data_IF_234696222353
#
_entry.id   IF_234696222353
#
_cell.length_a   1.000
_cell.length_b   1.000
_cell.length_c   1.000
_cell.angle_alpha   90.00
_cell.angle_beta   90.00
_cell.angle_gamma   90.00
#
_symmetry.space_group_name_H-M   'P 1'
#
loop_
_entity.id
_entity.type
_entity.pdbx_description
1 polymer ?
#
# COMPACT_ATOMS: atom_id res chain seq x y z
N UNK A 1 -0.31 60.04 21.70
CA UNK A 1 -0.28 59.86 20.17
C UNK A 1 0.43 58.50 20.22
N UNK A 2 1.24 57.88 20.85
CA UNK A 2 2.02 57.34 20.83
C UNK A 2 1.58 55.60 20.69
N UNK A 3 0.63 55.64 21.91
CA UNK A 3 -0.55 54.22 22.65
C UNK A 3 -1.06 53.63 21.48
N UNK A 4 -1.26 54.67 20.59
CA UNK A 4 -2.73 53.81 19.36
C UNK A 4 -1.62 53.62 18.20
N UNK A 5 -0.59 54.09 18.03
CA UNK A 5 0.63 53.40 16.98
C UNK A 5 0.87 52.19 17.12
N UNK A 6 1.26 51.84 18.81
CA UNK A 6 1.41 50.83 19.00
C UNK A 6 0.31 49.29 19.21
N UNK A 7 -0.64 49.73 19.32
CA UNK A 7 -2.08 48.85 19.44
C UNK A 7 -2.47 48.53 18.10
N UNK A 8 -1.98 49.46 16.48
CA UNK A 8 -2.73 48.97 15.25
C UNK A 8 -1.62 48.51 14.93
N UNK A 9 -0.30 48.41 15.04
CA UNK A 9 0.64 47.63 14.59
C UNK A 9 0.70 46.18 15.75
N UNK A 10 0.61 45.93 16.59
CA UNK A 10 0.02 44.39 17.24
C UNK A 10 -1.06 44.02 16.30
N UNK A 11 -1.89 44.71 16.41
CA UNK A 11 -2.82 44.06 15.51
C UNK A 11 -3.10 43.72 14.53
N UNK A 12 -2.33 44.66 13.41
CA UNK A 12 -1.76 44.17 11.88
C UNK A 12 -1.24 42.97 12.22
N UNK A 13 0.00 43.26 13.09
CA UNK A 13 0.82 41.28 13.33
C UNK A 13 0.16 40.42 13.27
N UNK A 14 -0.95 40.40 14.31
CA UNK A 14 -1.77 39.23 14.50
C UNK A 14 -2.73 39.26 13.29
N UNK A 15 -3.85 40.04 12.71
CA UNK A 15 -4.21 39.27 11.28
C UNK A 15 -3.03 39.20 10.54
N UNK A 16 -2.01 39.75 9.89
CA UNK A 16 -0.77 39.06 8.86
C UNK A 16 0.12 37.74 10.10
N UNK A 17 -0.29 37.33 10.98
CA UNK A 17 0.03 36.06 11.61
C UNK A 17 -1.11 34.83 11.14
N UNK A 18 -2.09 35.16 11.82
CA UNK A 18 -3.51 34.29 11.20
C UNK A 18 -3.71 34.45 10.02
N UNK A 19 -3.12 35.37 9.28
CA UNK A 19 -3.24 35.09 7.72
C UNK A 19 -2.34 33.83 6.96
N UNK A 20 -1.16 34.04 7.28
CA UNK A 20 0.46 32.94 7.42
C UNK A 20 -0.26 32.02 7.54
N UNK A 21 -0.96 31.53 8.88
CA UNK A 21 -1.77 30.59 9.50
C UNK A 21 -2.33 29.61 8.53
N UNK A 22 -3.56 30.54 8.35
CA UNK A 22 -4.32 29.83 7.05
C UNK A 22 -4.05 29.12 6.21
N UNK A 23 -3.11 30.30 5.60
CA UNK A 23 -2.31 29.76 4.19
C UNK A 23 -1.61 28.81 4.19
N UNK A 24 -0.76 28.30 5.23
CA UNK A 24 0.36 27.54 5.55
C UNK A 24 -0.96 25.72 6.05
N UNK A 25 -1.63 26.41 6.77
CA UNK A 25 -2.53 24.90 6.79
C UNK A 25 -3.37 24.86 5.77
N UNK A 26 -4.11 25.30 4.66
CA UNK A 26 -4.26 25.42 3.33
C UNK A 26 -3.38 24.80 2.11
N UNK A 27 -1.77 24.97 2.26
CA UNK A 27 -0.57 24.90 1.75
C UNK A 27 -0.72 23.23 2.25
N UNK A 28 -0.44 22.66 3.33
CA UNK A 28 -0.05 21.50 4.00
C UNK A 28 -1.16 20.63 3.29
N UNK A 29 -2.66 21.05 3.85
CA UNK A 29 -3.62 20.41 2.94
C UNK A 29 -3.88 20.10 1.75
N UNK A 30 -3.49 21.16 0.78
CA UNK A 30 -3.12 20.51 -0.41
C UNK A 30 -2.53 20.05 -0.87
N UNK A 31 -1.43 19.79 -0.79
CA UNK A 31 0.13 19.00 -0.30
C UNK A 31 0.04 17.73 0.37
N UNK A 32 -1.08 16.82 1.42
CA UNK A 32 -1.44 16.12 1.66
C UNK A 32 -2.55 15.20 0.39
N UNK A 33 -3.56 16.14 -0.02
CA UNK A 33 -4.00 15.83 -0.81
C UNK A 33 -3.64 15.62 -2.65
N UNK A 34 -2.63 16.07 -2.96
CA UNK A 34 -1.82 15.70 -4.32
C UNK A 34 -1.30 14.70 -3.91
N UNK A 35 -0.21 14.39 -2.50
CA UNK A 35 0.27 13.25 -2.68
C UNK A 35 -0.51 12.07 -2.11
N UNK A 36 -1.51 12.16 -1.55
CA UNK A 36 -3.18 10.77 -1.91
C UNK A 36 -3.22 10.61 -3.45
N UNK A 37 -4.04 11.92 -4.16
CA UNK A 37 -4.13 11.55 -5.77
C UNK A 37 -2.94 10.99 -5.94
N UNK A 38 -1.67 11.27 -6.22
CA UNK A 38 -0.41 10.76 -6.46
C UNK A 38 -0.12 9.53 -5.93
N UNK A 39 -0.22 8.82 -5.10
CA UNK A 39 -0.27 7.26 -4.77
C UNK A 39 -1.48 6.55 -5.73
N UNK A 40 -2.51 7.06 -5.33
CA UNK A 40 -4.32 6.57 -6.01
C UNK A 40 -3.51 6.28 -7.40
N UNK A 41 -3.20 7.29 -8.05
CA UNK A 41 -2.88 7.17 -9.69
C UNK A 41 -1.98 6.27 -10.22
N UNK A 42 -0.78 6.45 -9.00
CA UNK A 42 0.21 4.86 -9.19
C UNK A 42 -0.29 3.49 -9.40
N UNK A 43 -1.21 3.97 -8.04
CA UNK A 43 -1.60 2.19 -7.66
C UNK A 43 -2.79 1.95 -8.63
N UNK A 44 -3.65 2.67 -9.58
CA UNK A 44 -4.30 2.89 -10.33
C UNK A 44 -3.60 1.94 -11.84
N UNK A 45 -2.38 3.04 -11.97
CA UNK A 45 -1.76 2.28 -13.02
C UNK A 45 -1.27 0.63 -12.68
N UNK A 46 -0.67 0.16 -11.42
CA UNK A 46 -0.16 -0.85 -11.70
C UNK A 46 -1.87 -2.07 -11.34
N UNK A 47 -2.83 -1.39 -10.75
CA UNK A 47 -4.13 -2.22 -11.36
C UNK A 47 -4.30 -2.94 -12.86
N UNK A 48 -4.02 -1.47 -13.47
CA UNK A 48 -4.32 -1.60 -15.11
C UNK A 48 -3.12 -2.55 -15.80
N UNK A 49 -2.36 -2.44 -15.42
CA UNK A 49 -1.28 -3.56 -15.73
C UNK A 49 -1.39 -4.86 -15.50
N UNK A 50 -2.14 -5.08 -14.12
CA UNK A 50 -2.05 -6.47 -13.51
C UNK A 50 -3.28 -6.97 -14.35
N UNK A 51 -4.13 -6.28 -14.81
CA UNK A 51 -5.87 -6.98 -15.32
C UNK A 51 -5.30 -7.09 -17.04
N UNK A 52 -4.79 -5.92 -17.72
CA UNK A 52 -4.04 -6.49 -18.91
C UNK A 52 -3.31 -8.00 -18.85
N UNK A 53 -2.53 -7.98 -18.34
CA UNK A 53 -1.62 -8.70 -18.15
C UNK A 53 -2.43 -10.33 -17.57
N UNK A 54 -3.12 -10.42 -16.82
CA UNK A 54 -4.12 -10.81 -16.22
C UNK A 54 -5.12 -11.82 -17.31
N UNK A 55 -5.44 -11.08 -18.45
CA UNK A 55 -6.19 -11.45 -19.47
C UNK A 55 -5.24 -11.62 -20.26
N UNK A 56 -3.85 -11.71 -20.61
CA UNK A 56 -2.86 -12.44 -22.31
C UNK A 56 -3.51 -13.77 -21.83
N UNK A 57 -4.04 -13.85 -23.11
CA UNK A 57 -4.07 -15.64 -24.00
C UNK A 57 -2.98 -16.68 -23.72
N UNK A 58 -1.46 -16.18 -23.94
CA UNK A 58 -0.40 -17.35 -23.48
C UNK A 58 -0.69 -17.48 -22.34
N UNK A 59 -0.58 -16.50 -21.16
CA UNK A 59 -0.92 -16.42 -20.25
C UNK A 59 -1.98 -17.50 -19.49
N UNK A 60 -3.18 -17.38 -19.84
CA UNK A 60 -4.18 -18.43 -19.80
C UNK A 60 -4.83 -19.55 -20.23
N UNK A 61 -3.74 -19.70 -21.94
CA UNK A 61 -3.56 -21.14 -21.95
C UNK A 61 -2.42 -21.80 -21.40
N UNK A 62 -1.31 -21.27 -20.94
CA UNK A 62 -0.56 -21.73 -20.25
C UNK A 62 -1.04 -22.68 -18.89
N UNK A 63 -1.95 -21.30 -18.24
CA UNK A 63 -2.76 -21.84 -16.77
C UNK A 63 -3.53 -23.00 -16.83
N UNK A 64 -4.31 -22.83 -17.67
CA UNK A 64 -5.21 -24.06 -18.01
C UNK A 64 -5.05 -25.46 -18.68
N UNK A 65 -3.30 -25.49 -19.06
CA UNK A 65 -2.91 -26.17 -19.30
C UNK A 65 -2.07 -27.34 -17.85
N UNK A 66 -2.20 -26.18 -16.76
CA UNK A 66 -1.26 -26.28 -15.58
C UNK A 66 -1.64 -25.79 -14.34
N UNK A 67 -2.76 -26.77 -13.75
CA UNK A 67 -3.58 -26.70 -12.35
C UNK A 67 -3.11 -27.29 -11.57
N UNK A 68 -2.14 -28.17 -11.68
CA UNK A 68 -1.49 -29.11 -10.83
C UNK A 68 -0.01 -28.53 -10.23
N UNK A 69 0.63 -29.16 -9.30
CA UNK A 69 1.91 -29.05 -9.21
C UNK A 69 2.93 -28.51 -9.98
N UNK A 70 3.62 -27.64 -9.79
CA UNK A 70 4.52 -27.50 -10.60
C UNK A 70 5.91 -28.50 -10.90
N UNK A 71 5.76 -28.91 -12.30
CA UNK A 71 6.50 -29.82 -13.30
C UNK A 71 7.96 -29.04 -13.81
N UNK A 72 8.58 -29.71 -14.17
CA UNK A 72 10.10 -28.89 -14.38
C UNK A 72 10.31 -28.50 -15.55
N UNK A 73 9.34 -28.96 -16.82
CA UNK A 73 9.22 -29.12 -18.92
C UNK A 73 7.92 -27.52 -18.13
N UNK A 74 7.27 -27.16 -16.98
CA UNK A 74 6.16 -25.90 -16.96
C UNK A 74 7.22 -24.69 -16.27
N UNK A 75 8.39 -25.18 -15.74
CA UNK A 75 9.10 -24.25 -15.16
C UNK A 75 9.69 -23.33 -16.15
N UNK A 76 10.31 -23.41 -16.89
CA UNK A 76 10.89 -22.51 -17.83
C UNK A 76 10.05 -22.11 -18.56
N UNK A 77 8.88 -22.67 -18.70
CA UNK A 77 7.68 -21.71 -19.59
C UNK A 77 7.00 -20.78 -18.83
N UNK A 78 7.19 -21.01 -17.59
CA UNK A 78 6.60 -19.64 -16.81
C UNK A 78 7.38 -19.14 -16.18
N UNK A 79 8.58 -18.90 -16.03
CA UNK A 79 9.70 -17.96 -16.00
C UNK A 79 10.00 -17.33 -17.04
N UNK A 80 9.89 -17.86 -18.47
CA UNK A 80 9.47 -16.91 -19.28
C UNK A 80 8.61 -15.69 -19.35
N UNK A 81 7.05 -16.48 -19.15
CA UNK A 81 6.08 -15.70 -18.88
C UNK A 81 6.32 -14.61 -17.84
N UNK A 82 6.86 -14.83 -16.46
CA UNK A 82 6.57 -13.82 -15.79
C UNK A 82 7.83 -12.88 -16.13
N UNK A 83 8.98 -13.32 -16.70
CA UNK A 83 10.19 -12.31 -16.93
C UNK A 83 9.42 -11.21 -18.09
N UNK A 84 8.83 -11.79 -19.07
CA UNK A 84 7.97 -10.89 -19.90
C UNK A 84 7.35 -9.97 -19.46
N UNK A 85 6.38 -10.28 -19.08
CA UNK A 85 5.48 -9.36 -17.47
C UNK A 85 5.97 -8.41 -16.83
N UNK A 86 7.22 -8.90 -16.62
CA UNK A 86 8.02 -7.23 -15.61
C UNK A 86 8.65 -6.70 -16.53
N UNK A 87 9.13 -7.34 -18.13
CA UNK A 87 10.19 -6.31 -18.98
C UNK A 87 8.89 -5.28 -19.53
N UNK A 88 7.68 -5.83 -19.78
CA UNK A 88 6.56 -5.16 -20.37
C UNK A 88 6.19 -4.21 -19.06
N UNK A 89 6.10 -4.21 -18.16
CA UNK A 89 5.49 -3.60 -16.74
C UNK A 89 6.70 -2.46 -16.34
N UNK A 90 8.05 -2.44 -17.22
CA UNK A 90 8.71 -1.85 -16.78
C UNK A 90 8.90 -0.83 -17.84
N UNK A 91 8.85 -1.08 -18.92
CA UNK A 91 8.51 0.27 -20.23
C UNK A 91 7.20 0.79 -20.09
N UNK A 92 6.30 0.33 -18.49
CA UNK A 92 5.34 0.95 -18.43
C UNK A 92 5.69 2.00 -17.28
N UNK A 93 6.98 2.15 -16.85
CA UNK A 93 7.45 2.31 -15.90
C UNK A 93 6.79 2.20 -14.77
N UNK A 94 5.99 0.81 -14.30
CA UNK A 94 5.94 -0.08 -13.14
C UNK A 94 6.66 -0.64 -12.38
N UNK A 95 7.44 -0.03 -11.31
CA UNK A 95 8.50 -0.98 -10.79
C UNK A 95 7.63 -1.45 -9.51
N UNK A 96 7.79 -2.54 -9.11
CA UNK A 96 7.26 -3.47 -7.84
C UNK A 96 8.61 -4.49 -7.24
N UNK A 97 8.87 -4.57 -6.04
CA UNK A 97 9.68 -5.72 -5.64
C UNK A 97 9.18 -7.05 -5.94
N UNK A 98 8.63 -7.28 -6.06
CA UNK A 98 8.56 -8.92 -7.25
C UNK A 98 7.19 -9.04 -7.83
N UNK A 99 7.21 -10.14 -8.46
CA UNK A 99 6.00 -10.32 -9.36
C UNK A 99 6.03 -11.82 -8.80
N UNK A 100 4.74 -12.37 -9.70
CA UNK A 100 4.34 -14.30 -9.21
C UNK A 100 2.81 -14.24 -9.79
N UNK A 101 3.14 -15.36 -10.30
CA UNK A 101 1.64 -16.15 -10.86
C UNK A 101 1.28 -17.67 -9.89
N UNK A 102 0.42 -17.69 -9.39
CA UNK A 102 -0.70 -18.83 -8.87
C UNK A 102 -1.50 -19.42 -9.51
N UNK A 103 -1.41 -20.82 -9.37
CA UNK A 103 -2.51 -21.47 -9.97
C UNK A 103 -3.91 -21.52 -8.91
N UNK A 104 -4.99 -22.12 -9.40
CA UNK A 104 -6.17 -22.34 -9.08
C UNK A 104 -6.03 -23.05 -7.60
N UNK A 105 -4.94 -23.42 -7.13
CA UNK A 105 -4.59 -24.36 -6.36
C UNK A 105 -3.58 -23.61 -5.37
N UNK A 106 -3.16 -22.45 -5.73
CA UNK A 106 -2.52 -21.35 -4.72
C UNK A 106 -1.20 -21.72 -5.21
N UNK A 107 -0.81 -22.76 -6.08
CA UNK A 107 0.24 -23.35 -6.12
C UNK A 107 1.43 -22.03 -6.87
N UNK A 108 2.94 -21.40 -6.39
CA UNK A 108 3.16 -20.49 -7.08
C UNK A 108 3.66 -21.18 -8.17
N UNK A 109 3.81 -20.74 -9.42
CA UNK A 109 4.40 -21.29 -10.49
C UNK A 109 5.19 -20.65 -10.65
N UNK A 110 5.73 -19.41 -10.88
CA UNK A 110 6.57 -18.41 -11.23
C UNK A 110 6.61 -17.26 -10.05
N UNK A 111 7.71 -16.50 -10.27
CA UNK A 111 8.30 -16.09 -9.36
C UNK A 111 9.54 -15.14 -10.31
N UNK A 112 9.19 -13.28 -10.38
CA UNK A 112 10.31 -12.27 -10.05
C UNK A 112 10.98 -11.14 -9.25
N UNK A 113 12.07 -11.32 -8.87
CA UNK A 113 13.06 -12.05 -9.01
C UNK A 113 12.85 -13.81 -8.89
N UNK A 114 13.76 -14.76 -9.24
CA UNK A 114 13.27 -16.01 -8.60
C UNK A 114 13.91 -16.10 -7.81
N UNK A 115 12.72 -17.56 -6.84
CA UNK A 115 13.72 -17.85 -5.48
C UNK A 115 12.82 -18.59 -4.71
N UNK A 116 13.22 -19.48 -3.68
CA UNK A 116 12.51 -20.74 -3.01
C UNK A 116 10.96 -20.72 -2.72
N UNK A 117 10.13 -19.71 -3.14
CA UNK A 117 8.91 -19.66 -3.03
C UNK A 117 8.45 -20.22 -4.42
N UNK A 118 8.91 -20.86 -5.79
CA UNK A 118 8.70 -21.27 -6.62
C UNK A 118 8.11 -22.98 -5.76
N UNK A 119 6.82 -23.09 -6.36
CA UNK A 119 6.58 -25.03 -5.97
C UNK A 119 5.55 -24.58 -4.99
N UNK A 120 5.85 -23.49 -4.02
CA UNK A 120 4.88 -23.47 -2.78
C UNK A 120 3.38 -23.51 -2.88
N UNK A 121 2.54 -23.22 -1.73
CA UNK A 121 1.08 -23.31 -1.69
C UNK A 121 1.21 -21.72 -0.95
N UNK A 122 0.64 -20.92 -1.76
CA UNK A 122 -0.09 -19.58 -0.82
C UNK A 122 -1.52 -19.54 -0.87
N UNK A 123 -2.46 -20.45 -1.47
CA UNK A 123 -3.85 -20.22 -1.29
C UNK A 123 -4.42 -19.80 0.09
N UNK A 124 -3.67 -19.64 1.39
CA UNK A 124 -3.83 -19.30 2.69
C UNK A 124 -2.96 -17.83 2.80
N UNK A 125 -2.84 -17.40 1.73
CA UNK A 125 -2.30 -16.18 1.76
C UNK A 125 -3.36 -15.36 1.57
N UNK A 126 -3.47 -13.84 2.06
CA UNK A 126 -4.58 -13.00 1.87
C UNK A 126 -4.69 -12.27 0.49
N UNK A 127 -3.41 -12.02 -0.37
CA UNK A 127 -3.57 -11.43 -1.53
C UNK A 127 -3.81 -12.80 -2.20
N UNK A 128 -4.50 -14.26 -1.76
CA UNK A 128 -4.95 -15.16 -3.11
C UNK A 128 -6.31 -15.11 -2.78
N UNK A 129 -6.80 -14.90 -0.83
CA UNK A 129 -7.83 -15.41 -0.95
C UNK A 129 -9.03 -14.13 -0.60
N UNK A 130 -8.42 -13.39 0.09
CA UNK A 130 -9.28 -12.02 0.08
C UNK A 130 -9.37 -11.54 1.56
N UNK A 131 -9.42 -12.47 2.46
CA UNK A 131 -10.31 -12.53 3.62
C UNK A 131 -9.76 -11.29 5.02
N UNK A 132 -8.37 -10.27 4.41
CA UNK A 132 -8.35 -9.57 5.57
C UNK A 132 -7.32 -10.25 6.43
N UNK A 133 -6.50 -11.34 6.42
CA UNK A 133 -6.06 -12.29 6.85
C UNK A 133 -5.10 -13.47 6.35
N UNK A 134 -3.88 -13.01 6.88
CA UNK A 134 -2.77 -14.58 6.04
C UNK A 134 -3.67 -15.24 6.98
N UNK A 135 -3.73 -17.02 6.48
CA UNK A 135 -4.44 -17.88 7.31
C UNK A 135 -3.27 -18.40 7.65
N UNK A 136 -3.36 -19.71 8.41
CA UNK A 136 -2.63 -20.87 8.83
C UNK A 136 -1.82 -21.91 7.52
N UNK A 137 -0.86 -21.72 7.13
CA UNK A 137 -0.41 -22.73 5.96
C UNK A 137 -1.26 -24.05 5.93
N UNK A 138 -2.10 -24.04 4.37
CA UNK A 138 -2.67 -24.91 3.87
C UNK A 138 -4.20 -25.24 4.88
N UNK A 139 -4.54 -24.04 5.20
CA UNK A 139 -5.95 -23.67 5.33
C UNK A 139 -6.25 -22.46 4.21
N UNK A 140 -7.79 -22.99 3.43
CA UNK A 140 -8.41 -22.58 2.46
C UNK A 140 -9.48 -21.11 3.35
N UNK A 141 -9.29 -20.09 2.80
CA UNK A 141 -10.02 -19.27 2.88
C UNK A 141 -11.80 -19.53 2.85
N UNK A 142 -12.92 -18.79 3.15
CA UNK A 142 -13.99 -18.42 2.60
C UNK A 142 -14.19 -16.89 1.93
N UNK A 143 -14.41 -16.74 0.90
CA UNK A 143 -14.33 -17.52 -0.12
C UNK A 143 -12.46 -17.58 -0.19
N UNK A 144 -12.57 -18.92 -1.40
CA UNK A 144 -11.23 -19.33 -1.46
C UNK A 144 -10.34 -18.93 -1.88
N UNK A 145 -10.71 -17.95 -3.10
CA UNK A 145 -9.83 -17.04 -4.41
C UNK A 145 -10.29 -15.52 -3.98
N UNK A 146 -9.78 -14.65 -4.48
CA UNK A 146 -10.41 -13.32 -4.70
C UNK A 146 -10.95 -13.37 -5.63
N UNK A 147 -11.94 -12.05 -6.27
CA UNK A 147 -13.11 -12.54 -7.80
C UNK A 147 -12.90 -11.17 -8.22
N UNK A 148 -12.48 -10.18 -7.89
CA UNK A 148 -11.69 -8.87 -8.50
C UNK A 148 -10.56 -8.60 -8.00
N UNK A 149 -9.90 -7.53 -8.58
CA UNK A 149 -8.12 -6.91 -8.09
C UNK A 149 -8.49 -6.71 -6.70
N UNK A 150 -7.58 -6.99 -5.73
CA UNK A 150 -7.01 -7.00 -4.39
C UNK A 150 -5.82 -6.20 -4.07
N UNK A 151 -5.90 -5.68 -2.76
CA UNK A 151 -4.73 -5.17 -2.32
C UNK A 151 -4.90 -6.06 -0.81
N UNK A 152 -3.83 -6.71 -0.90
CA UNK A 152 -3.24 -7.34 0.71
C UNK A 152 -3.34 -6.51 1.91
N UNK A 153 -3.47 -7.39 2.87
CA UNK A 153 -3.02 -6.77 4.54
C UNK A 153 -1.48 -7.33 4.58
N UNK A 154 -0.86 -6.18 5.05
CA UNK A 154 0.41 -5.71 5.07
C UNK A 154 0.92 -7.83 5.81
N UNK A 155 2.14 -8.06 5.15
CA UNK A 155 2.40 -9.57 5.21
C UNK A 155 3.94 -9.54 5.45
N UNK A 156 4.65 -10.26 6.29
CA UNK A 156 6.16 -10.57 6.09
C UNK A 156 6.04 -11.87 4.86
N UNK A 157 7.08 -11.67 4.03
CA UNK A 157 8.21 -12.56 2.84
C UNK A 157 8.44 -13.99 3.52
N UNK A 158 7.54 -14.55 3.01
CA UNK A 158 7.98 -16.47 2.83
C UNK A 158 9.74 -16.33 2.77
N UNK A 159 9.91 -15.74 2.14
CA UNK A 159 11.22 -15.73 0.59
C UNK A 159 12.21 -15.19 1.39
N UNK A 160 12.07 -14.07 2.16
CA UNK A 160 13.10 -13.00 2.76
C UNK A 160 12.98 -12.32 3.88
N UNK A 161 11.55 -12.35 4.52
CA UNK A 161 11.20 -11.43 5.69
C UNK A 161 10.77 -10.28 5.82
N UNK A 162 11.02 -9.67 4.50
CA UNK A 162 10.12 -8.53 4.01
C UNK A 162 9.35 -7.95 4.27
N UNK A 163 8.92 -6.98 4.84
CA UNK A 163 7.41 -6.70 4.80
C UNK A 163 6.72 -6.33 3.60
N UNK A 164 6.01 -6.55 3.04
CA UNK A 164 5.08 -6.16 1.72
C UNK A 164 3.79 -6.48 2.05
N UNK A 165 3.21 -5.36 1.08
CA UNK A 165 1.94 -5.72 0.76
C UNK A 165 1.88 -5.92 -1.27
N UNK A 166 0.79 -6.96 -1.29
CA UNK A 166 0.70 -7.04 -2.93
C UNK A 166 -0.54 -6.75 -3.36
N UNK A 167 -0.82 -6.37 -5.11
CA UNK A 167 -1.64 -6.07 -5.43
C UNK A 167 -1.84 -7.45 -6.56
N UNK A 168 -2.79 -7.43 -6.92
CA UNK A 168 -3.33 -9.18 -7.10
C UNK A 168 -4.73 -8.93 -8.06
N UNK A 169 -4.70 -9.80 -9.24
CA UNK A 169 -5.30 -9.90 -10.53
C UNK A 169 -6.18 -10.94 -10.47
N UNK A 170 -7.61 -11.35 -10.50
CA UNK A 170 -7.82 -12.89 -11.04
C UNK A 170 -7.46 -13.26 -11.73
N UNK A 171 -7.22 -14.40 -12.49
CA UNK A 171 -7.07 -14.79 -13.82
C UNK A 171 -8.53 -16.18 -14.03
N UNK A 172 -8.76 -15.90 -15.22
CA UNK A 172 -10.05 -16.47 -15.28
C UNK A 172 -9.50 -17.32 -16.91
N UNK A 173 -10.41 -18.15 -17.43
CA UNK A 173 -10.63 -18.90 -18.66
C UNK A 173 -10.93 -18.50 -19.87
N UNK A 174 -12.13 -16.87 -19.44
CA UNK A 174 -12.92 -16.55 -20.00
C UNK A 174 -12.68 -15.21 -19.79
N UNK A 175 -13.56 -14.38 -20.63
CA UNK A 175 -13.94 -12.90 -20.02
C UNK A 175 -14.92 -13.31 -19.25
N UNK A 176 -15.65 -11.88 -18.61
CA UNK A 176 -16.57 -12.12 -17.74
C UNK A 176 -18.19 -12.23 -18.47
N UNK A 177 -19.12 -12.61 -18.38
CA UNK A 177 -19.94 -13.26 -18.69
C UNK A 177 -20.29 -14.15 -19.79
N UNK A 178 -18.99 -15.01 -20.10
CA UNK A 178 -18.96 -15.73 -20.39
C UNK A 178 -19.66 -17.14 -19.48
N UNK A 179 -20.06 -18.34 -20.23
CA UNK A 179 -20.74 -19.87 -19.75
C UNK A 179 -19.55 -20.43 -19.62
N UNK A 180 -19.17 -21.14 -18.12
CA UNK A 180 -18.28 -21.74 -18.16
C UNK A 180 -16.65 -20.66 -17.38
N UNK A 181 -16.75 -19.56 -17.14
CA UNK A 181 -15.47 -18.98 -16.54
C UNK A 181 -15.11 -19.87 -15.34
N UNK A 182 -14.00 -20.04 -15.60
CA UNK A 182 -13.43 -20.84 -14.56
C UNK A 182 -12.40 -20.31 -13.63
N UNK A 183 -11.78 -19.78 -12.88
CA UNK A 183 -10.71 -19.65 -11.87
C UNK A 183 -9.78 -20.27 -12.14
N UNK A 184 -8.55 -19.60 -12.62
CA UNK A 184 -6.94 -20.27 -13.20
C UNK A 184 -6.11 -19.83 -12.29
N UNK A 185 -6.52 -18.56 -11.49
CA UNK A 185 -5.32 -18.41 -10.40
C UNK A 185 -4.81 -17.18 -10.01
N UNK A 186 -3.70 -16.44 -9.76
CA UNK A 186 -3.63 -15.18 -9.35
C UNK A 186 -2.03 -14.75 -10.13
N UNK A 187 -2.29 -13.35 -10.50
CA UNK A 187 -1.21 -13.03 -11.11
C UNK A 187 -0.69 -11.53 -10.00
N UNK A 188 0.27 -11.28 -9.25
CA UNK A 188 0.51 -10.27 -8.17
C UNK A 188 2.14 -9.68 -8.57
N UNK A 189 1.91 -8.62 -8.31
CA UNK A 189 3.00 -7.87 -7.79
C UNK A 189 3.32 -7.41 -6.11
N UNK A 190 4.23 -7.59 -5.94
CA UNK A 190 4.43 -6.81 -4.42
C UNK A 190 4.97 -6.06 -4.15
N UNK A 191 4.85 -4.71 -3.44
CA UNK A 191 5.92 -3.54 -2.93
C UNK A 191 6.22 -3.69 -1.45
N UNK A 192 7.38 -3.54 -1.35
CA UNK A 192 8.03 -3.66 -0.27
C UNK A 192 7.62 -2.57 0.58
N UNK A 193 7.49 -2.27 1.69
CA UNK A 193 7.02 -1.12 2.91
C UNK A 193 8.82 -0.44 3.07
N UNK A 194 8.54 1.25 3.11
CA UNK A 194 9.97 1.72 2.59
C UNK A 194 9.61 2.25 1.55
N UNK A 195 9.58 1.53 0.18
CA UNK A 195 9.90 1.57 -1.05
C UNK A 195 8.85 2.18 -1.81
N UNK A 196 7.95 3.56 -1.57
CA UNK A 196 6.69 3.73 -2.36
C UNK A 196 7.79 5.04 -2.87
N UNK A 197 8.38 5.05 -4.22
CA UNK A 197 9.29 6.39 -5.18
C UNK A 197 7.92 7.77 -5.17
N UNK A 198 6.83 7.06 -5.10
CA UNK A 198 5.93 8.33 -5.44
C UNK A 198 5.53 9.70 -4.67
N UNK A 199 6.32 9.03 -3.42
CA UNK A 199 5.80 9.91 -1.95
C UNK A 199 7.29 11.00 -1.54
N UNK A 200 8.03 10.70 -2.65
CA UNK A 200 9.26 11.71 -2.63
C UNK A 200 9.46 13.31 -3.61
N UNK A 201 8.25 13.40 -4.40
CA UNK A 201 8.54 14.08 -5.95
C UNK A 201 8.00 15.17 -5.72
N UNK A 202 6.95 15.59 -4.86
CA UNK A 202 5.71 16.63 -4.85
C UNK A 202 6.04 17.41 -3.15
N UNK A 203 6.92 17.95 -2.53
CA UNK A 203 6.71 18.22 -1.42
C UNK A 203 7.70 19.65 -1.60
N UNK A 204 7.33 20.81 -0.55
CA UNK A 204 8.15 21.36 -0.10
C UNK A 204 9.09 21.29 0.90
N UNK A 205 10.81 22.47 0.72
CA UNK A 205 11.34 22.39 1.86
C UNK A 205 11.31 21.67 3.38
N UNK A 206 11.43 20.65 3.69
CA UNK A 206 11.60 20.76 5.11
C UNK A 206 10.30 19.94 5.06
N UNK A 207 9.23 19.59 4.18
CA UNK A 207 7.92 18.96 4.48
C UNK A 207 8.86 17.17 4.16
N UNK A 208 7.78 16.00 4.99
CA UNK A 208 8.14 14.56 4.29
C UNK A 208 6.68 14.35 4.34
N UNK A 209 6.50 13.05 3.50
CA UNK A 209 5.16 12.34 3.21
C UNK A 209 5.58 11.27 3.98
N UNK A 210 4.52 10.52 4.71
CA UNK A 210 5.00 9.52 5.40
C UNK A 210 3.02 8.40 4.63
N UNK A 211 2.90 7.30 4.68
CA UNK A 211 1.96 6.41 4.09
C UNK A 211 1.45 5.37 5.12
N UNK A 212 0.62 5.40 6.18
CA UNK A 212 -0.12 4.47 7.07
C UNK A 212 -0.93 3.80 6.45
N UNK A 213 -1.53 2.27 6.55
CA UNK A 213 -2.76 1.69 6.62
C UNK A 213 -3.67 1.58 7.77
N UNK A 214 -4.35 2.31 6.91
CA UNK A 214 -6.08 2.23 8.13
C UNK A 214 -6.66 1.02 8.63
N UNK A 215 -6.11 -0.24 7.87
CA UNK A 215 -6.92 -0.97 7.96
C UNK A 215 -6.52 -2.09 8.97
N UNK A 216 -6.49 -3.06 9.17
CA UNK A 216 -5.61 -4.36 9.98
C UNK A 216 -4.06 -4.80 9.73
N UNK A 217 -3.08 -5.09 10.60
CA UNK A 217 -2.59 -6.14 10.10
C UNK A 217 -2.01 -7.29 11.49
N UNK A 218 -1.59 -8.03 11.57
CA UNK A 218 -1.07 -9.31 12.19
C UNK A 218 0.50 -9.61 13.03
N UNK A 219 0.91 -8.77 12.62
CA UNK A 219 2.51 -8.78 13.18
C UNK A 219 2.93 -9.40 14.29
N UNK A 220 1.99 -8.73 15.02
CA UNK A 220 2.25 -8.64 16.80
C UNK A 220 1.51 -9.33 17.11
N UNK A 221 0.89 -10.58 16.58
CA UNK A 221 0.41 -11.82 16.81
C UNK A 221 -1.51 -11.88 17.05
N UNK A 222 -1.57 -10.14 17.32
CA UNK A 222 -2.95 -9.46 17.43
C UNK A 222 -3.02 -8.87 16.53
N UNK A 223 -4.57 -8.84 16.04
CA UNK A 223 -5.01 -7.66 15.27
C UNK A 223 -4.68 -6.32 15.98
N UNK A 224 -3.71 -4.98 14.72
CA UNK A 224 -3.32 -3.82 15.11
C UNK A 224 -3.76 -3.50 13.69
N UNK A 225 -3.55 -2.03 13.94
CA UNK A 225 -4.11 -1.00 12.83
C UNK A 225 -2.82 0.46 12.78
N UNK A 226 -2.92 0.99 11.75
CA UNK A 226 -2.15 2.50 11.61
C UNK A 226 -0.71 2.12 11.25
N UNK A 227 -0.46 0.57 11.01
CA UNK A 227 0.93 0.21 10.45
C UNK A 227 1.35 1.99 9.58
N UNK A 228 2.65 2.32 9.94
CA UNK A 228 3.27 3.00 8.32
C UNK A 228 3.84 1.94 7.54
N UNK A 229 3.50 2.64 6.52
CA UNK A 229 4.14 1.56 5.29
C UNK A 229 4.87 2.44 4.64
N UNK A 230 5.54 3.37 4.87
CA UNK A 230 6.73 4.21 4.17
C UNK A 230 6.75 5.39 5.40
N UNK A 231 8.13 5.30 5.38
CA UNK A 231 8.51 6.68 5.79
C UNK A 231 9.68 6.68 5.84
N UNK A 232 10.01 7.68 5.32
CA UNK A 232 11.69 8.49 4.83
C UNK A 232 12.78 8.17 5.78
N UNK A 233 12.27 7.78 7.23
CA UNK A 233 13.47 7.78 7.97
C UNK A 233 13.32 5.82 8.56
N UNK A 234 12.79 5.45 7.79
CA UNK A 234 12.44 3.96 8.41
C UNK A 234 12.47 3.68 6.84
N UNK A 235 12.51 3.79 5.72
CA UNK A 235 12.82 3.20 4.38
C UNK A 235 13.51 1.38 4.64
N UNK A 236 14.90 1.65 5.09
CA UNK A 236 15.88 0.33 5.35
C UNK A 236 15.56 -0.22 6.32
N UNK A 237 14.51 0.41 7.63
CA UNK A 237 14.57 -0.24 9.12
C UNK A 237 13.51 -1.23 9.91
N UNK A 238 12.27 -1.15 8.11
CA UNK A 238 11.31 -1.61 8.56
C UNK A 238 11.12 -3.30 9.18
N UNK A 239 12.62 -3.70 8.41
CA UNK A 239 12.98 -5.20 8.86
C UNK A 239 13.74 -5.33 10.21
N UNK A 240 14.09 -4.67 10.87
CA UNK A 240 14.98 -5.06 11.89
C UNK A 240 14.38 -5.50 13.27
N UNK A 241 15.08 -6.78 13.29
CA UNK A 241 14.45 -7.44 14.89
C UNK A 241 15.58 -7.14 15.36
N UNK A 242 14.86 -6.51 16.69
CA UNK A 242 15.52 -5.75 18.02
C UNK A 242 14.23 -4.77 18.63
N UNK A 243 13.65 -5.27 19.98
CA UNK A 243 12.61 -4.69 20.39
C UNK A 243 12.15 -2.97 19.92
N UNK A 244 12.36 -2.92 19.55
CA UNK A 244 11.31 -1.34 18.40
C UNK A 244 9.94 -1.82 18.20
N UNK A 245 8.91 -1.62 18.96
CA UNK A 245 7.50 -2.32 17.77
C UNK A 245 8.10 -1.33 16.42
N UNK A 246 6.71 -1.60 15.71
CA UNK A 246 6.94 -1.09 13.95
C UNK A 246 6.24 0.24 14.75
N UNK A 247 6.20 1.10 13.53
CA UNK A 247 5.73 2.58 13.88
C UNK A 247 4.23 2.57 13.35
N UNK A 248 3.60 3.04 14.33
CA UNK A 248 1.93 2.92 14.07
C UNK A 248 1.35 4.29 14.82
N UNK A 249 0.57 4.88 13.87
CA UNK A 249 -0.68 5.59 14.37
C UNK A 249 -1.18 5.50 15.73
N UNK A 250 -1.66 6.73 16.78
CA UNK A 250 -2.47 6.22 17.42
C UNK A 250 -3.69 5.88 17.47
N UNK A 251 -4.53 4.66 18.13
CA UNK A 251 -5.59 4.60 17.54
C UNK A 251 -6.59 5.46 17.93
N UNK A 252 -6.74 6.34 18.55
CA UNK A 252 -7.19 8.23 19.04
C UNK A 252 -7.00 8.80 17.67
N UNK A 253 -6.36 8.67 17.06
CA UNK A 253 -6.15 9.44 15.66
C UNK A 253 -6.57 9.08 14.29
N UNK A 254 -6.54 7.69 14.67
CA UNK A 254 -7.35 6.73 13.39
C UNK A 254 -8.70 6.97 13.54
N UNK A 255 -9.16 6.74 14.86
CA UNK A 255 -10.68 6.98 15.33
C UNK A 255 -11.02 8.70 14.53
N UNK A 256 -10.36 9.69 14.78
CA UNK A 256 -10.82 10.88 14.65
C UNK A 256 -10.20 11.54 13.15
N UNK A 257 -9.53 10.38 12.52
CA UNK A 257 -9.67 10.50 10.74
C UNK A 257 -10.65 9.70 10.35
N UNK A 258 -11.02 8.82 11.01
CA UNK A 258 -12.23 7.97 10.79
C UNK A 258 -13.72 9.03 10.86
N UNK A 259 -13.45 9.37 11.52
CA UNK A 259 -14.58 10.64 11.68
C UNK A 259 -14.71 12.11 10.97
N UNK A 260 -13.37 12.09 9.65
CA UNK A 260 -12.76 13.14 9.19
C UNK A 260 -12.73 12.83 8.16
N UNK A 261 -13.83 12.97 6.90
CA UNK A 261 -13.49 12.38 5.67
C UNK A 261 -13.13 13.46 5.05
N UNK A 262 -12.86 14.84 5.18
CA UNK A 262 -12.39 15.83 4.75
C UNK A 262 -11.15 16.04 4.77
N UNK A 263 -10.31 14.75 5.32
CA UNK A 263 -8.34 15.16 6.07
C UNK A 263 -8.90 15.55 7.14
N UNK A 264 -7.15 15.55 7.99
CA UNK A 264 -7.13 16.34 9.24
C UNK A 264 -6.21 16.92 9.30
N UNK A 265 -5.84 18.27 10.15
CA UNK A 265 -4.86 18.95 10.60
C UNK A 265 -4.45 19.23 11.74
N UNK A 266 -2.62 18.75 12.24
CA UNK A 266 -2.70 18.51 13.39
C UNK A 266 -1.63 19.71 14.00
N UNK A 267 -1.38 20.97 14.18
CA UNK A 267 -0.44 21.63 14.76
C UNK A 267 0.81 20.86 15.56
N UNK A 268 0.25 19.86 16.57
CA UNK A 268 0.93 19.19 17.30
C UNK A 268 1.12 17.67 17.30
N UNK A 269 1.35 17.41 16.03
CA UNK A 269 1.83 16.44 15.94
C UNK A 269 2.87 15.24 16.28
N UNK A 270 2.65 14.49 16.79
CA UNK A 270 3.68 13.22 17.54
C UNK A 270 3.85 12.18 16.24
N UNK A 271 4.97 12.42 15.45
CA UNK A 271 5.50 11.21 14.92
C UNK A 271 5.83 10.21 15.47
N UNK A 272 5.05 9.05 15.37
CA UNK A 272 6.03 7.99 15.87
C UNK A 272 7.02 7.50 15.62
N UNK A 273 7.79 8.00 14.15
CA UNK A 273 8.95 6.97 13.82
C UNK A 273 10.40 8.38 14.35
N UNK A 274 10.03 9.08 15.31
CA UNK A 274 10.43 10.17 15.95
C UNK A 274 11.32 9.24 17.34
N UNK A 275 12.41 9.73 17.36
CA UNK A 275 13.27 9.12 18.30
C UNK A 275 13.00 9.84 20.00
N UNK A 276 12.92 11.42 19.57
CA UNK A 276 12.66 12.26 20.65
C UNK A 276 11.54 13.27 21.15
N UNK A 277 10.43 12.69 21.54
CA UNK A 277 9.23 13.19 21.76
C UNK A 277 9.21 14.62 22.37
N UNK A 278 10.38 15.38 22.40
CA UNK A 278 10.68 16.50 23.14
C UNK A 278 11.09 17.66 21.85
N UNK A 279 11.50 16.82 20.94
CA UNK A 279 11.66 17.74 19.48
C UNK A 279 11.16 17.15 18.34
N UNK A 280 9.90 16.40 18.66
CA UNK A 280 9.48 15.88 17.46
C UNK A 280 7.69 16.24 17.33
N UNK A 281 7.93 17.47 17.76
CA UNK A 281 6.16 18.43 17.41
C UNK A 281 6.46 18.71 15.99
N UNK A 282 5.34 17.84 14.80
CA UNK A 282 4.98 18.77 13.96
C UNK A 282 4.27 18.97 13.66
N UNK A 283 3.37 20.33 12.63
CA UNK A 283 2.96 19.87 12.12
C UNK A 283 2.34 19.09 10.44
N UNK A 284 1.05 18.52 10.83
CA UNK A 284 0.54 17.33 9.90
C UNK A 284 -0.54 17.48 9.32
N UNK A 285 -0.45 17.19 8.13
CA UNK A 285 -1.88 17.70 7.40
C UNK A 285 -1.96 15.69 6.67
N UNK A 286 -3.68 15.31 7.30
CA UNK A 286 -3.79 13.65 6.64
C UNK A 286 -5.01 14.00 5.58
N UNK A 287 -4.40 12.84 4.66
CA UNK A 287 -5.70 12.71 3.78
C UNK A 287 -5.54 11.25 3.25
N UNK A 288 -6.76 10.47 3.40
CA UNK A 288 -7.39 9.49 2.68
C UNK A 288 -6.93 9.29 0.91
N UNK A 289 -5.97 8.20 1.22
CA UNK A 289 -6.03 7.16 -0.21
C UNK A 289 -7.56 6.40 -1.10
N UNK A 290 -8.16 7.01 -2.15
CA UNK A 290 -8.69 6.26 -2.79
C UNK A 290 -8.42 5.33 -3.42
N UNK A 291 -8.57 4.08 -3.07
CA UNK A 291 -8.23 2.57 -3.90
C UNK A 291 -9.67 2.33 -4.42
N UNK A 292 -9.35 1.53 -5.76
CA UNK A 292 -10.40 1.35 -6.64
C UNK A 292 -10.82 -0.20 -6.08
N UNK A 293 -12.56 -0.34 -6.01
CA UNK A 293 -13.11 -1.52 -5.85
C UNK A 293 -12.53 -1.53 -4.12
N UNK A 294 -12.47 -0.40 -3.53
CA UNK A 294 -12.60 -0.59 -1.75
C UNK A 294 -13.99 0.29 -1.83
N UNK A 295 -15.64 -0.57 -1.42
CA UNK A 295 -16.74 0.29 -1.85
C UNK A 295 -16.23 1.49 0.09
N UNK A 296 -17.58 1.95 -0.30
CA UNK A 296 -17.56 3.20 0.86
C UNK A 296 -17.67 2.41 2.06
N UNK A 297 -18.39 1.00 2.14
CA UNK A 297 -18.43 0.17 3.01
C UNK A 297 -17.43 -0.64 3.98
N UNK A 298 -16.16 -0.25 3.28
CA UNK A 298 -14.77 -1.03 3.95
C UNK A 298 -13.65 0.13 4.79
N UNK A 299 -14.88 0.65 5.97
CA UNK A 299 -14.64 1.65 6.61
C UNK A 299 -12.67 1.34 7.26
N UNK A 300 -12.44 0.09 7.37
CA UNK A 300 -11.39 -0.74 8.42
C UNK A 300 -10.26 -1.03 7.01
N UNK A 301 -10.30 -0.96 5.65
CA UNK A 301 -9.36 -1.00 4.69
C UNK A 301 -8.92 0.36 3.89
N UNK A 302 -7.72 0.52 3.28
CA UNK A 302 -7.03 1.91 2.74
C UNK A 302 -5.91 2.22 3.49
N UNK A 303 -5.47 3.74 2.80
CA UNK A 303 -4.19 4.17 3.57
C UNK A 303 -4.44 5.33 3.39
N UNK A 304 -3.88 6.40 4.54
CA UNK A 304 -3.38 7.55 4.68
C UNK A 304 -2.15 7.93 4.44
N UNK A 305 -1.89 9.33 3.67
CA UNK A 305 -0.94 10.22 3.78
C UNK A 305 -1.04 11.26 4.60
N UNK A 306 0.04 11.18 4.96
CA UNK A 306 0.38 12.32 6.16
C UNK A 306 1.48 13.09 5.32
N UNK A 307 1.23 14.49 5.23
CA UNK A 307 2.23 15.62 4.72
C UNK A 307 2.60 16.13 6.11
N UNK A 308 4.05 16.18 6.53
CA UNK A 308 4.21 16.98 7.88
C UNK A 308 5.40 17.65 7.44
N UNK A 309 5.67 18.70 8.50
CA UNK A 309 6.76 19.80 8.41
C UNK A 309 7.17 19.97 10.23
N UNK A 310 8.42 19.70 10.55
CA UNK A 310 8.43 20.42 11.93
C UNK A 310 7.94 21.70 12.22
N UNK A 311 7.95 22.00 13.41
CA UNK A 311 7.26 23.12 13.84
C UNK A 311 9.34 23.93 14.28
#
# INVERSE_FOLDING_TARGET
MLLAVFLGSAFRLGIAARESQAVNETLLKSAAKLTAVTVQMEMDGRWFLLEKEASNPRLIEHLNANQGPLHDQSRVLFSDLITAIRDRAKLDEVEAESWFICNSAGVQLARHPSGSSIGQTYAHRDYFHGNGIDLQSGKTGSPPHIVSEYLSVPYASSSDGALKVALTCPIYSQTEGQSGRQFLGVLGMSIKLGDFEVLTGNLADGQIAVLANFGSDHFEGEASTGLFLHHPRLSSSFNQEGENALPRLAAALLKELKASPRGLYLRNYMDPASRNPSKGQWTAAFERVHLRNQSEWEEDRGWVVIVQRPN
#
